data_IF_060430148138
#
_entry.id   IF_060430148138
#
_cell.length_a   1.000
_cell.length_b   1.000
_cell.length_c   1.000
_cell.angle_alpha   90.00
_cell.angle_beta   90.00
_cell.angle_gamma   90.00
#
_symmetry.space_group_name_H-M   'P 1'
#
loop_
_entity.id
_entity.type
_entity.pdbx_description
1 polymer ?
#
# COMPACT_ATOMS: atom_id res chain seq x y z
N UNK A 1 6.78 -7.24 -22.08
CA UNK A 1 6.13 -6.65 -21.31
C UNK A 1 6.82 -5.85 -20.74
N UNK A 2 5.89 -4.48 -20.17
CA UNK A 2 6.42 -3.83 -19.09
C UNK A 2 6.49 -4.27 -17.72
N UNK A 3 7.98 -4.20 -17.36
CA UNK A 3 8.13 -4.59 -15.79
C UNK A 3 7.38 -3.70 -14.58
N UNK A 4 6.81 -3.86 -13.81
CA UNK A 4 5.62 -3.67 -12.91
C UNK A 4 6.91 -3.67 -11.80
N UNK A 5 6.72 -2.26 -11.07
CA UNK A 5 7.38 -2.04 -10.36
C UNK A 5 7.01 -2.15 -8.43
N UNK A 6 6.82 -3.57 -8.31
CA UNK A 6 6.00 -4.26 -7.33
C UNK A 6 7.10 -3.89 -6.01
N UNK A 7 6.80 -3.61 -4.68
CA UNK A 7 7.32 -3.15 -3.95
C UNK A 7 7.13 -4.10 -2.89
N UNK A 8 7.87 -4.90 -1.98
CA UNK A 8 7.23 -5.52 -0.84
C UNK A 8 7.30 -4.84 0.67
N UNK A 9 6.29 -4.91 1.23
CA UNK A 9 5.92 -4.29 2.70
C UNK A 9 5.86 -4.95 4.00
N UNK A 10 6.76 -5.10 4.56
CA UNK A 10 7.31 -3.77 5.32
C UNK A 10 8.48 -3.23 4.72
N UNK A 11 8.97 -3.86 4.11
CA UNK A 11 10.68 -3.67 4.29
C UNK A 11 10.70 -2.52 3.13
N UNK A 12 9.51 -1.77 1.97
CA UNK A 12 10.07 -0.77 1.34
C UNK A 12 8.17 0.15 1.58
N UNK A 13 8.21 0.42 2.68
CA UNK A 13 7.08 1.09 2.40
C UNK A 13 7.03 3.03 1.65
N UNK A 14 5.61 2.81 1.21
CA UNK A 14 6.02 4.30 0.36
C UNK A 14 6.33 5.32 1.34
N UNK A 15 7.87 6.28 0.53
CA UNK A 15 8.15 7.08 0.94
C UNK A 15 7.41 8.49 1.46
N UNK A 16 7.93 8.87 2.55
CA UNK A 16 7.52 10.77 2.98
C UNK A 16 7.49 11.51 1.74
N UNK A 17 6.86 12.39 1.26
CA UNK A 17 7.17 13.01 0.40
C UNK A 17 6.71 14.64 0.74
N UNK A 18 7.13 15.67 0.87
CA UNK A 18 7.12 17.09 1.35
C UNK A 18 5.21 17.39 0.86
N UNK A 19 4.43 17.79 1.88
CA UNK A 19 3.17 17.98 1.08
C UNK A 19 1.96 17.44 0.33
N UNK A 20 2.19 15.82 0.30
CA UNK A 20 1.44 14.93 -0.32
C UNK A 20 0.98 14.26 1.15
N UNK A 21 0.09 14.51 1.71
CA UNK A 21 -0.94 13.72 3.05
C UNK A 21 -1.10 11.70 2.48
N UNK A 22 -1.66 11.89 1.32
CA UNK A 22 -2.09 10.35 0.73
C UNK A 22 -1.31 10.05 -0.99
N UNK A 23 -0.85 9.23 -0.30
CA UNK A 23 -0.42 8.23 -2.14
C UNK A 23 -1.24 7.33 -2.44
N UNK A 24 -2.11 7.79 -3.79
CA UNK A 24 -2.75 6.18 -3.80
C UNK A 24 -1.83 5.29 -4.54
N UNK A 25 -2.11 3.80 -3.88
CA UNK A 25 -1.22 2.52 -4.38
C UNK A 25 -2.33 1.45 -5.11
N UNK A 26 -1.57 0.63 -6.06
CA UNK A 26 -2.26 -0.66 -6.08
C UNK A 26 -1.51 -1.79 -4.62
N UNK A 27 -1.85 -2.31 -4.12
CA UNK A 27 -1.85 -3.14 -2.81
C UNK A 27 -1.93 -4.44 -3.43
N UNK A 28 -1.46 -5.80 -2.70
CA UNK A 28 -0.91 -7.08 -2.64
C UNK A 28 -1.80 -7.38 -1.56
N UNK A 29 -3.52 -7.44 -1.12
CA UNK A 29 -3.45 -8.03 0.35
C UNK A 29 -3.56 -9.42 0.03
N UNK A 30 -3.41 -9.89 1.35
CA UNK A 30 -3.52 -11.74 1.57
C UNK A 30 -4.73 -11.69 2.69
N UNK A 31 -5.76 -11.84 3.10
CA UNK A 31 -7.07 -12.48 3.43
C UNK A 31 -7.51 -14.02 3.78
N UNK A 32 -8.17 -14.40 4.78
CA UNK A 32 -8.78 -15.32 4.68
C UNK A 32 -10.36 -14.79 4.41
N UNK A 33 -11.19 -15.78 3.23
CA UNK A 33 -12.47 -15.56 3.26
C UNK A 33 -13.37 -15.84 4.39
N UNK A 34 -14.75 -16.18 4.06
CA UNK A 34 -15.74 -16.26 5.01
C UNK A 34 -15.57 -18.20 4.91
N UNK A 35 -15.26 -18.84 4.51
CA UNK A 35 -14.76 -20.10 4.47
C UNK A 35 -13.39 -20.59 5.37
N UNK A 36 -12.99 -19.39 5.86
CA UNK A 36 -11.27 -19.56 6.31
C UNK A 36 -9.95 -19.76 5.66
N UNK A 37 -10.69 -19.98 3.91
CA UNK A 37 -9.39 -19.76 3.35
C UNK A 37 -8.38 -18.91 2.69
N UNK A 38 -7.05 -19.24 3.00
CA UNK A 38 -6.20 -18.15 2.46
C UNK A 38 -6.44 -17.35 1.14
N UNK A 39 -6.86 -16.25 1.07
CA UNK A 39 -7.23 -15.65 -0.54
C UNK A 39 -6.19 -14.84 -0.11
N UNK A 40 -6.22 -14.41 -1.75
CA UNK A 40 -5.41 -13.01 -2.15
C UNK A 40 -6.01 -12.58 -2.82
N UNK A 41 -5.83 -10.72 -3.41
CA UNK A 41 -5.95 -9.95 -4.17
C UNK A 41 -5.42 -8.79 -4.42
N UNK A 42 -5.63 -8.03 -5.78
CA UNK A 42 -4.97 -6.52 -6.05
C UNK A 42 -6.21 -5.62 -6.05
N UNK A 43 -6.21 -5.20 -4.67
CA UNK A 43 -6.97 -3.52 -4.88
C UNK A 43 -6.25 -2.14 -5.09
N UNK A 44 -6.92 -1.20 -4.58
CA UNK A 44 -6.55 0.03 -4.38
C UNK A 44 -6.69 0.46 -2.93
N UNK A 45 -5.59 1.34 -2.59
CA UNK A 45 -5.49 2.01 -1.44
C UNK A 45 -4.89 3.38 -1.27
N UNK A 46 -4.88 4.07 -0.13
CA UNK A 46 -4.34 5.00 0.29
C UNK A 46 -3.29 4.68 1.16
N UNK A 47 -1.86 4.95 0.88
CA UNK A 47 -1.29 5.34 2.28
C UNK A 47 -1.27 6.79 2.80
N UNK A 48 -1.16 6.90 4.05
CA UNK A 48 -1.61 8.00 4.54
C UNK A 48 0.04 8.42 5.47
N UNK A 49 1.05 8.95 5.14
CA UNK A 49 2.14 8.87 5.47
C UNK A 49 2.45 9.77 6.69
N UNK A 50 0.82 10.60 7.25
CA UNK A 50 0.37 11.71 9.12
C UNK A 50 -0.14 10.20 9.41
N UNK A 51 -0.74 9.39 8.92
CA UNK A 51 -1.76 8.24 9.96
C UNK A 51 -1.81 8.65 11.55
N UNK A 52 -0.36 8.50 11.70
CA UNK A 52 -0.43 8.03 13.51
C UNK A 52 1.51 8.65 13.86
N UNK A 53 1.57 9.69 15.19
CA UNK A 53 2.52 10.09 15.48
C UNK A 53 3.40 9.37 16.35
N UNK A 54 4.08 8.86 16.13
CA UNK A 54 5.09 8.10 16.83
C UNK A 54 6.07 8.32 18.31
N UNK A 55 5.37 8.50 19.62
CA UNK A 55 6.67 9.60 20.17
C UNK A 55 7.58 8.99 20.41
N UNK A 56 8.09 7.87 20.47
CA UNK A 56 8.97 7.22 20.36
C UNK A 56 10.29 7.22 19.18
N UNK A 57 9.51 7.69 17.73
CA UNK A 57 10.57 8.17 16.78
C UNK A 57 10.56 9.46 16.75
N UNK A 58 9.52 10.15 17.44
CA UNK A 58 9.37 11.76 17.06
C UNK A 58 9.08 12.12 15.71
N UNK A 59 8.15 11.22 15.01
CA UNK A 59 7.86 11.04 13.78
C UNK A 59 6.41 10.70 13.21
N UNK A 60 5.67 11.00 12.30
CA UNK A 60 4.70 10.11 12.09
C UNK A 60 5.00 9.00 11.30
N UNK A 61 4.20 7.95 11.37
CA UNK A 61 3.87 6.44 10.92
C UNK A 61 2.77 6.52 10.09
N UNK A 62 2.94 6.32 8.70
CA UNK A 62 2.52 5.90 7.76
C UNK A 62 1.49 4.78 7.91
N UNK A 63 0.20 4.63 7.86
CA UNK A 63 -0.80 3.76 7.53
C UNK A 63 -1.51 3.53 6.14
N UNK A 64 -1.82 2.22 6.07
CA UNK A 64 -3.01 1.98 5.07
C UNK A 64 -4.41 2.48 5.15
N UNK A 65 -5.26 2.97 4.11
CA UNK A 65 -6.37 3.59 4.87
C UNK A 65 -7.68 2.84 5.23
N UNK A 66 -7.70 1.93 3.66
CA UNK A 66 -8.91 1.17 4.04
C UNK A 66 -8.61 -0.86 4.40
N UNK A 67 -7.16 -1.03 4.70
CA UNK A 67 -6.65 -2.47 4.71
C UNK A 67 -6.23 -3.31 6.14
N UNK A 68 -7.33 -2.33 7.26
CA UNK A 68 -6.41 -2.78 9.02
C UNK A 68 -6.30 -3.73 8.95
N UNK A 69 -7.58 -4.76 8.32
CA UNK A 69 -7.39 -6.29 9.05
C UNK A 69 -6.99 -7.38 7.75
N UNK A 70 -5.89 -6.92 6.42
CA UNK A 70 -5.64 -7.64 5.47
C UNK A 70 -4.04 -7.73 5.66
N UNK A 71 -3.45 -8.36 5.24
CA UNK A 71 -2.40 -8.67 5.29
C UNK A 71 -1.87 -7.98 3.88
N UNK A 72 -1.11 -6.88 3.77
CA UNK A 72 -0.85 -6.17 2.81
C UNK A 72 1.18 -6.92 2.29
N UNK A 73 0.87 -7.62 1.61
CA UNK A 73 2.33 -7.91 1.08
C UNK A 73 2.99 -7.58 0.28
N UNK A 74 2.43 -6.46 -0.85
CA UNK A 74 3.27 -5.42 -1.79
C UNK A 74 2.40 -4.38 -2.31
N UNK A 75 3.03 -3.32 -2.78
CA UNK A 75 2.56 -2.63 -3.27
C UNK A 75 3.50 -1.75 -4.56
N UNK A 76 2.34 -0.82 -5.63
CA UNK A 76 3.03 -0.01 -6.46
C UNK A 76 1.98 1.15 -6.53
N UNK A 77 2.81 2.47 -6.85
CA UNK A 77 2.07 3.75 -7.24
C UNK A 77 0.81 3.98 -8.51
N UNK A 78 0.11 3.99 -7.86
CA UNK A 78 -1.07 3.85 -8.97
C UNK A 78 -0.62 4.50 -10.61
N UNK A 79 0.12 5.73 -10.09
CA UNK A 79 1.28 6.16 -11.65
C UNK A 79 2.02 5.99 -12.08
N UNK A 80 2.30 4.51 -11.66
CA UNK A 80 3.38 3.45 -12.22
C UNK A 80 3.24 2.66 -13.10
N UNK A 81 1.37 2.33 -13.25
CA UNK A 81 0.79 1.82 -14.06
C UNK A 81 0.80 1.88 -15.42
N UNK A 82 1.40 1.44 -16.64
CA UNK A 82 1.13 1.26 -17.67
C UNK A 82 -0.36 1.85 -18.54
N UNK A 83 0.48 3.22 -19.13
CA UNK A 83 -1.08 3.49 -19.89
C UNK A 83 -1.83 2.20 -20.84
N UNK A 84 -3.18 2.42 -21.09
CA UNK A 84 -3.36 1.71 -22.08
C UNK A 84 -3.02 1.71 -23.48
N UNK A 85 -2.46 1.15 -24.17
CA UNK A 85 -2.42 1.54 -26.01
C UNK A 85 -3.61 2.21 -26.26
N UNK A 86 -3.16 3.15 -27.31
CA UNK A 86 -4.04 3.74 -28.25
C UNK A 86 -4.39 2.61 -29.28
#
# INVERSE_FOLDING_TARGET
>A
MTKLNWRKFPDEAPEKEDGIAQKLCIVRIRFLNGREELCEATVYDWYDEHAEFDEWLDDYVGKWSEHDNDEITHWIYAHELPLPKE
#
